data_IF_858872280274
#
_entry.id   IF_858872280274
#
_cell.length_a   1.000
_cell.length_b   1.000
_cell.length_c   1.000
_cell.angle_alpha   90.00
_cell.angle_beta   90.00
_cell.angle_gamma   90.00
#
_symmetry.space_group_name_H-M   'P 1'
#
loop_
_entity.id
_entity.type
_entity.pdbx_description
1 polymer ?
#
# COMPACT_ATOMS: atom_id res chain seq x y z
N UNK A 1 -7.51 -10.41 19.62
CA UNK A 1 -6.58 -9.58 19.86
C UNK A 1 -5.19 -10.95 19.72
N UNK A 2 -4.26 -10.73 18.88
CA UNK A 2 -3.34 -11.81 19.35
C UNK A 2 -2.18 -11.11 19.43
N UNK A 3 -1.77 -11.33 21.53
CA UNK A 3 -0.40 -10.92 21.96
C UNK A 3 0.72 -11.65 21.40
N UNK A 4 1.17 -10.64 20.33
CA UNK A 4 2.47 -10.59 20.31
C UNK A 4 4.06 -10.67 21.18
N UNK A 5 3.35 -10.98 22.64
CA UNK A 5 4.21 -10.90 23.71
C UNK A 5 5.46 -11.34 23.63
N UNK A 6 5.50 -13.08 22.99
CA UNK A 6 6.63 -13.42 22.76
C UNK A 6 7.74 -12.75 21.98
N UNK A 7 7.11 -12.54 21.08
CA UNK A 7 8.02 -11.61 19.68
C UNK A 7 8.47 -10.00 20.09
N UNK A 8 7.42 -9.29 20.90
CA UNK A 8 7.68 -8.56 21.03
C UNK A 8 8.81 -8.59 22.72
N UNK A 9 8.73 -9.48 23.54
CA UNK A 9 9.98 -9.59 24.38
C UNK A 9 10.83 -10.36 23.82
N UNK A 10 11.19 -10.66 22.50
CA UNK A 10 12.79 -11.03 21.69
C UNK A 10 13.06 -9.71 21.40
N UNK A 11 12.67 -8.79 20.41
CA UNK A 11 12.59 -7.79 19.96
C UNK A 11 12.93 -6.24 20.99
N UNK A 12 12.45 -6.60 22.14
CA UNK A 12 12.68 -6.00 23.50
C UNK A 12 14.05 -6.16 23.39
N UNK A 13 14.48 -7.40 23.89
CA UNK A 13 15.52 -7.29 24.75
C UNK A 13 16.79 -7.55 23.82
N UNK A 14 16.73 -8.00 22.64
CA UNK A 14 17.93 -8.42 21.93
C UNK A 14 18.00 -7.08 20.81
N UNK A 15 16.97 -6.27 20.18
CA UNK A 15 16.79 -4.75 19.65
C UNK A 15 16.37 -3.88 19.82
N UNK A 16 15.91 -3.73 21.41
CA UNK A 16 15.60 -2.13 21.53
C UNK A 16 14.70 -1.64 21.00
N UNK A 17 13.81 -2.23 20.46
CA UNK A 17 12.71 -2.16 19.68
C UNK A 17 11.13 -3.36 20.05
N UNK A 18 9.85 -2.59 20.08
CA UNK A 18 8.41 -3.22 19.86
C UNK A 18 7.35 -2.83 19.33
N UNK A 19 6.65 -3.40 19.06
CA UNK A 19 5.63 -3.35 18.34
C UNK A 19 4.14 -2.76 19.06
N UNK A 20 3.72 -2.09 19.38
CA UNK A 20 2.39 -1.78 19.71
C UNK A 20 1.27 -2.08 19.34
N UNK A 21 0.13 -2.63 20.24
CA UNK A 21 -1.00 -3.55 20.25
C UNK A 21 -1.81 -1.81 19.85
N UNK A 22 -1.86 -0.90 18.96
CA UNK A 22 -2.39 0.10 18.93
C UNK A 22 -3.05 0.22 17.41
N UNK A 23 -3.88 0.83 17.12
CA UNK A 23 -4.13 1.75 15.72
C UNK A 23 -3.62 3.23 15.36
N UNK A 24 -2.91 3.24 14.27
CA UNK A 24 -2.03 4.50 13.95
C UNK A 24 -3.19 5.07 12.97
N UNK A 25 -2.85 6.71 13.44
CA UNK A 25 -3.77 7.49 12.28
C UNK A 25 -3.31 8.66 12.30
N UNK A 26 -3.78 9.98 11.77
CA UNK A 26 -3.39 11.42 11.68
C UNK A 26 -4.05 11.92 12.03
N UNK A 27 -4.17 12.83 12.96
CA UNK A 27 -5.34 14.08 12.82
C UNK A 27 -5.20 14.47 12.30
N UNK A 28 -4.13 15.41 11.32
CA UNK A 28 -4.17 16.57 10.19
C UNK A 28 -4.90 15.42 8.53
N UNK A 29 -6.26 15.60 8.28
CA UNK A 29 -6.32 15.28 7.26
C UNK A 29 -5.79 15.08 5.45
N UNK A 30 -4.92 16.31 5.81
CA UNK A 30 -3.77 16.46 4.37
C UNK A 30 -2.75 15.14 4.26
N UNK A 31 -2.82 14.20 5.58
CA UNK A 31 -2.34 12.40 5.45
C UNK A 31 -3.03 11.42 5.49
N UNK A 32 -4.47 11.67 4.99
CA UNK A 32 -5.14 11.03 5.17
C UNK A 32 -6.50 10.98 3.80
N UNK A 33 -5.79 9.55 2.71
CA UNK A 33 -6.71 9.58 1.81
C UNK A 33 -7.83 8.92 1.60
N UNK A 34 -8.93 9.54 1.00
CA UNK A 34 -10.22 8.75 1.52
C UNK A 34 -10.41 7.70 0.29
N UNK A 35 -10.76 6.71 0.13
CA UNK A 35 -11.07 5.56 -0.80
C UNK A 35 -12.12 4.71 -0.07
N UNK A 36 -12.64 4.05 -1.48
CA UNK A 36 -14.10 3.36 -1.48
C UNK A 36 -13.61 1.59 -0.76
N UNK A 37 -12.37 1.90 -0.48
CA UNK A 37 -11.58 0.54 0.83
C UNK A 37 -11.90 0.75 1.86
N UNK A 38 -11.84 2.20 2.56
CA UNK A 38 -11.77 2.42 3.75
C UNK A 38 -10.54 3.93 3.09
N UNK A 39 -10.41 4.44 4.59
CA UNK A 39 -8.96 5.69 4.50
C UNK A 39 -7.56 4.63 4.22
N UNK A 40 -7.26 5.40 3.92
CA UNK A 40 -5.17 5.28 3.85
C UNK A 40 -4.97 6.45 4.65
N UNK A 41 -3.79 6.03 5.07
CA UNK A 41 -2.67 7.20 5.85
C UNK A 41 -1.67 7.09 5.02
N UNK A 42 -0.99 8.42 4.79
CA UNK A 42 -0.10 8.71 3.43
C UNK A 42 1.09 9.55 4.72
N UNK A 43 2.08 8.08 5.01
CA UNK A 43 2.85 8.51 5.74
C UNK A 43 4.21 9.19 5.26
N UNK A 44 4.93 9.82 5.83
CA UNK A 44 6.68 10.27 5.73
C UNK A 44 7.82 9.42 5.54
N UNK A 45 8.15 9.34 4.91
CA UNK A 45 9.82 8.61 4.49
C UNK A 45 10.68 9.80 5.68
N UNK A 46 11.74 8.87 6.26
CA UNK A 46 12.69 9.69 6.93
C UNK A 46 14.04 9.06 5.79
N UNK A 47 15.33 10.52 6.26
CA UNK A 47 16.00 10.34 5.62
C UNK A 47 17.06 8.93 5.78
N UNK A 48 17.09 8.15 5.40
CA UNK A 48 18.28 6.93 5.07
C UNK A 48 18.68 6.49 3.88
N UNK A 49 19.43 5.62 3.64
CA UNK A 49 19.95 5.33 2.48
C UNK A 49 18.82 4.19 1.78
N UNK A 50 18.04 3.71 2.34
CA UNK A 50 17.00 3.07 1.96
C UNK A 50 15.86 4.11 1.15
N UNK A 51 15.92 5.13 1.76
CA UNK A 51 14.82 6.19 1.22
C UNK A 51 14.56 7.53 0.65
N UNK A 52 16.50 7.70 0.43
CA UNK A 52 16.73 8.73 -0.05
C UNK A 52 16.74 9.29 -1.59
N UNK A 53 16.59 7.74 -2.24
CA UNK A 53 16.26 8.26 -3.86
C UNK A 53 14.73 8.62 -3.73
N UNK A 54 13.71 7.28 -3.04
CA UNK A 54 11.87 8.04 -2.91
C UNK A 54 11.76 9.30 -2.65
N UNK A 55 12.40 9.61 -1.55
CA UNK A 55 12.44 11.58 -1.21
C UNK A 55 12.87 12.21 -2.14
N UNK A 56 14.00 11.80 -2.95
CA UNK A 56 13.99 12.70 -4.16
C UNK A 56 13.22 13.38 -5.10
N UNK A 57 12.58 11.77 -5.44
CA UNK A 57 11.37 12.05 -6.11
C UNK A 57 10.20 12.44 -5.97
N UNK A 58 10.07 13.00 -4.63
CA UNK A 58 8.83 13.15 -4.10
C UNK A 58 7.89 11.60 -3.62
N UNK A 59 8.29 10.96 -3.72
CA UNK A 59 7.35 9.74 -4.05
C UNK A 59 6.92 9.88 -2.26
N UNK A 60 5.19 9.22 -2.65
CA UNK A 60 4.43 8.77 -1.54
C UNK A 60 4.17 7.26 -1.50
N UNK A 61 3.94 7.39 0.08
CA UNK A 61 3.63 5.65 0.22
C UNK A 61 1.47 5.81 0.89
N UNK A 62 1.55 4.77 0.68
CA UNK A 62 -0.09 4.67 1.14
C UNK A 62 0.11 3.13 2.63
N UNK A 63 -1.15 3.29 3.00
CA UNK A 63 -0.82 2.29 4.53
C UNK A 63 -2.05 2.49 4.44
N UNK A 64 -3.15 1.02 4.68
CA UNK A 64 -4.26 1.04 4.83
C UNK A 64 -4.36 1.50 6.65
N UNK A 65 -5.35 2.94 6.69
CA UNK A 65 -5.50 3.18 8.16
C UNK A 65 -6.07 2.13 9.30
N UNK A 66 -5.69 2.67 10.26
CA UNK A 66 -6.18 1.80 11.45
C UNK A 66 -5.37 -0.31 11.50
N UNK A 67 -4.77 -0.11 10.19
CA UNK A 67 -4.30 -1.87 10.50
C UNK A 67 -2.52 -1.34 10.26
N UNK A 68 -2.34 -0.17 10.86
CA UNK A 68 -1.08 0.17 11.41
C UNK A 68 -0.56 0.06 13.11
N UNK A 69 0.20 -0.58 13.08
CA UNK A 69 0.96 -0.42 14.69
C UNK A 69 1.78 0.84 15.01
N UNK A 70 1.99 1.08 15.60
CA UNK A 70 3.28 2.17 15.95
C UNK A 70 4.36 1.17 16.61
N UNK A 71 5.71 1.37 16.26
CA UNK A 71 6.84 0.87 17.08
C UNK A 71 7.56 1.72 17.89
N UNK A 72 7.95 1.25 18.91
CA UNK A 72 8.76 1.92 20.11
C UNK A 72 9.83 1.60 19.82
N UNK A 73 10.67 2.76 19.67
CA UNK A 73 12.33 2.31 20.00
C UNK A 73 12.91 2.61 21.44
N UNK A 74 13.69 2.00 22.12
CA UNK A 74 14.20 1.88 23.15
C UNK A 74 16.01 2.16 23.40
N UNK A 75 16.76 2.79 23.32
CA UNK A 75 18.03 2.95 22.83
C UNK A 75 18.87 1.89 23.65
N UNK A 76 20.13 1.47 22.79
CA UNK A 76 20.31 0.63 22.93
C UNK A 76 21.75 0.65 22.28
N UNK A 77 23.24 0.40 23.03
CA UNK A 77 24.77 0.79 23.10
C UNK A 77 24.99 0.00 21.78
N UNK A 78 24.56 -0.72 21.58
CA UNK A 78 25.16 -1.65 20.26
C UNK A 78 24.25 -2.13 19.27
N UNK A 79 22.96 -1.13 19.14
CA UNK A 79 22.13 -1.00 18.17
C UNK A 79 21.38 0.50 18.07
N UNK A 80 22.05 0.78 16.70
CA UNK A 80 22.22 1.76 16.11
C UNK A 80 20.84 1.49 15.38
N UNK A 81 19.31 2.38 15.64
CA UNK A 81 18.27 2.34 14.94
C UNK A 81 17.98 3.78 14.14
N UNK A 82 17.42 3.35 13.08
CA UNK A 82 16.88 4.66 12.27
C UNK A 82 15.32 4.33 11.82
N UNK A 83 14.86 5.20 12.01
CA UNK A 83 13.50 5.24 11.74
C UNK A 83 13.37 5.93 10.25
N UNK A 84 12.23 4.87 9.37
CA UNK A 84 12.59 4.58 7.70
C UNK A 84 11.17 5.13 7.55
N UNK A 85 9.95 5.02 8.46
CA UNK A 85 8.91 5.55 7.80
C UNK A 85 7.99 6.60 9.38
N UNK A 86 7.43 7.29 9.20
CA UNK A 86 6.26 7.46 10.33
C UNK A 86 5.37 8.50 10.01
N UNK A 87 4.64 8.91 10.78
CA UNK A 87 3.85 9.51 10.71
C UNK A 87 3.76 11.10 10.82
N UNK A 88 2.89 12.11 10.32
CA UNK A 88 3.45 13.57 10.40
C UNK A 88 3.12 13.51 12.42
N UNK A 89 3.92 14.83 12.54
CA UNK A 89 4.03 14.95 14.19
C UNK A 89 2.46 15.44 14.98
N UNK A 90 1.31 15.02 13.62
CA UNK A 90 0.16 14.77 14.36
C UNK A 90 -0.37 13.83 14.31
N UNK A 91 0.36 12.71 14.30
CA UNK A 91 0.12 11.39 14.29
C UNK A 91 -0.61 11.15 15.57
N UNK A 92 -1.50 10.29 15.75
CA UNK A 92 -2.40 9.85 16.64
C UNK A 92 -1.83 8.68 16.87
N UNK A 93 -2.05 7.72 17.97
CA UNK A 93 -2.36 5.79 18.49
C UNK A 93 -3.70 5.91 19.18
N UNK A 94 -4.31 4.75 19.15
CA UNK A 94 -5.45 4.44 19.65
C UNK A 94 -5.61 3.01 20.01
N UNK A 95 -6.28 2.59 20.72
CA UNK A 95 -6.24 0.94 20.80
C UNK A 95 -7.52 0.24 19.66
N UNK A 96 -7.52 -0.80 19.76
CA UNK A 96 -8.75 -1.49 18.99
C UNK A 96 -10.72 -1.05 19.03
N UNK A 97 -10.36 -1.25 20.34
CA UNK A 97 -11.71 -0.70 20.40
C UNK A 97 -12.11 0.93 20.50
N UNK A 98 -11.36 1.99 20.47
CA UNK A 98 -11.48 3.20 20.25
C UNK A 98 -11.27 3.02 18.63
N UNK A 99 -10.61 2.47 17.97
CA UNK A 99 -10.65 2.65 16.48
C UNK A 99 -12.43 2.11 16.02
N UNK A 100 -12.69 1.09 16.75
CA UNK A 100 -13.87 0.31 16.00
C UNK A 100 -14.94 1.98 16.56
N UNK A 101 -15.33 2.74 17.97
CA UNK A 101 -15.38 3.52 17.90
C UNK A 101 -15.67 5.00 17.00
N UNK A 102 -14.06 4.91 16.75
CA UNK A 102 -13.94 6.16 15.54
C UNK A 102 -14.77 5.66 14.54
N UNK A 103 -14.67 4.87 14.09
CA UNK A 103 -15.29 3.99 12.98
C UNK A 103 -16.81 3.74 12.82
N UNK A 104 -17.25 3.72 14.11
CA UNK A 104 -19.05 4.24 14.47
C UNK A 104 -19.69 5.25 14.13
N UNK A 105 -18.51 6.35 14.72
CA UNK A 105 -18.96 7.97 14.63
C UNK A 105 -19.30 8.33 16.39
N UNK A 106 -18.62 7.20 17.01
CA UNK A 106 -18.89 7.37 18.38
C UNK A 106 -17.94 7.91 19.30
N UNK A 107 -17.98 8.51 20.15
CA UNK A 107 -16.97 8.92 21.22
C UNK A 107 -15.90 8.37 21.26
N UNK A 108 -14.40 8.46 21.04
CA UNK A 108 -13.54 8.02 21.00
C UNK A 108 -12.29 8.86 21.74
N UNK A 109 -11.09 7.89 22.09
CA UNK A 109 -9.81 8.77 22.77
C UNK A 109 -8.61 7.93 22.04
N UNK A 110 -7.75 9.28 21.71
CA UNK A 110 -6.69 9.07 21.02
C UNK A 110 -5.84 9.23 21.70
N UNK A 111 -4.05 8.79 21.59
CA UNK A 111 -3.15 9.52 22.03
C UNK A 111 -2.91 10.89 22.08
N UNK A 112 -1.54 11.94 22.58
CA UNK A 112 -1.56 12.97 22.42
C UNK A 112 -0.84 12.78 20.85
N UNK A 113 -1.18 13.69 20.25
CA UNK A 113 -1.24 13.87 18.78
C UNK A 113 0.72 14.09 18.92
N UNK A 114 2.27 13.05 18.08
CA UNK A 114 3.33 13.11 18.19
C UNK A 114 3.31 12.32 17.11
N UNK A 115 4.46 12.45 16.34
CA UNK A 115 5.31 11.18 15.33
C UNK A 115 4.80 9.97 15.72
N UNK A 116 4.69 8.77 15.17
CA UNK A 116 4.43 7.08 15.28
C UNK A 116 5.33 6.75 14.65
N UNK A 117 6.46 6.20 14.73
CA UNK A 117 7.35 5.23 14.55
C UNK A 117 6.47 4.27 13.75
N UNK A 118 6.30 4.04 12.37
CA UNK A 118 5.44 3.00 11.12
C UNK A 118 6.78 1.56 10.94
N UNK A 119 8.12 1.97 10.79
CA UNK A 119 8.84 1.35 9.78
C UNK A 119 10.67 1.94 10.13
N UNK A 120 11.03 0.74 11.11
CA UNK A 120 12.43 1.16 11.73
C UNK A 120 13.16 0.01 11.16
N UNK A 121 14.30 0.38 10.70
CA UNK A 121 15.82 -0.16 10.26
C UNK A 121 16.62 -0.37 11.48
N UNK A 122 16.96 -1.43 12.12
CA UNK A 122 17.85 -1.84 13.30
C UNK A 122 19.17 -2.62 12.69
N UNK A 123 19.96 -1.86 13.20
CA UNK A 123 21.67 -2.69 13.18
C UNK A 123 22.21 -3.08 14.24
N UNK A 124 22.83 -4.13 14.76
CA UNK A 124 23.56 -4.70 15.42
C UNK A 124 24.81 -4.88 14.82
N UNK A 125 26.10 -4.56 15.31
CA UNK A 125 27.20 -4.73 15.15
C UNK A 125 27.82 -5.87 16.48
N UNK A 126 28.26 -6.88 15.97
CA UNK A 126 29.17 -8.11 16.72
C UNK A 126 30.03 -7.59 17.33
N UNK A 127 29.74 -7.63 18.84
CA UNK A 127 30.76 -7.53 19.70
C UNK A 127 32.43 -8.20 19.51
N UNK A 128 32.22 -9.45 18.93
CA UNK A 128 33.87 -10.17 18.65
C UNK A 128 33.83 -10.06 17.61
N UNK A 129 33.88 -9.68 16.89
CA UNK A 129 34.07 -9.42 15.22
C UNK A 129 33.38 -8.19 14.03
N UNK A 130 33.96 -7.16 14.12
CA UNK A 130 33.71 -5.80 13.64
C UNK A 130 33.03 -5.87 11.64
N UNK A 131 33.61 -7.22 11.67
CA UNK A 131 32.99 -7.49 10.23
C UNK A 131 31.44 -8.21 10.13
N UNK A 132 30.81 -8.88 10.73
CA UNK A 132 29.22 -8.97 11.21
C UNK A 132 28.38 -8.28 11.96
N UNK A 133 28.07 -7.78 10.58
CA UNK A 133 26.61 -7.12 11.50
C UNK A 133 25.27 -7.68 11.25
N UNK A 134 24.29 -7.62 12.10
CA UNK A 134 22.88 -8.14 12.12
C UNK A 134 22.24 -7.10 11.81
N UNK A 135 20.69 -7.34 10.85
CA UNK A 135 20.11 -6.15 10.38
C UNK A 135 18.83 -6.44 10.33
N UNK A 136 18.01 -5.79 11.27
CA UNK A 136 16.40 -6.34 10.64
C UNK A 136 15.49 -5.05 10.89
N UNK A 137 14.29 -5.15 9.73
CA UNK A 137 13.80 -4.28 9.33
C UNK A 137 12.31 -4.77 10.24
N UNK A 138 11.89 -3.66 10.94
CA UNK A 138 10.34 -3.84 11.83
C UNK A 138 9.69 -3.11 11.23
N UNK A 139 8.69 -3.69 10.77
CA UNK A 139 7.48 -2.94 10.37
C UNK A 139 6.22 -3.12 10.80
N UNK A 140 5.17 -1.83 11.09
CA UNK A 140 4.36 -2.00 11.88
C UNK A 140 2.80 -1.97 11.08
N UNK A 141 2.93 -2.51 10.08
CA UNK A 141 2.33 -2.69 9.02
C UNK A 141 2.54 -4.01 7.66
N UNK A 142 1.93 -4.99 7.78
CA UNK A 142 2.02 -6.14 6.41
C UNK A 142 1.13 -5.45 5.03
N UNK A 143 0.46 -4.50 5.20
CA UNK A 143 0.05 -3.73 3.68
C UNK A 143 1.08 -3.36 2.63
N UNK A 144 2.43 -2.95 3.18
CA UNK A 144 3.41 -2.72 2.11
C UNK A 144 4.04 -4.29 1.43
N UNK A 145 3.61 -4.72 2.13
CA UNK A 145 4.12 -6.39 1.01
C UNK A 145 2.58 -6.87 0.48
N UNK A 146 1.73 -6.37 0.38
CA UNK A 146 0.56 -6.73 0.26
C UNK A 146 0.15 -6.65 -1.44
N UNK A 147 0.28 -8.00 -2.61
CA UNK A 147 0.49 -8.02 -4.07
C UNK A 147 -0.77 -6.44 -4.32
N UNK A 148 -1.70 -6.73 -3.70
CA UNK A 148 -3.01 -5.70 -4.38
C UNK A 148 -2.09 -4.26 -4.27
N UNK A 149 -1.13 -3.77 -2.67
CA UNK A 149 -0.47 -2.58 -3.35
C UNK A 149 0.52 -2.73 -3.96
N UNK A 150 1.44 -3.19 -4.12
CA UNK A 150 2.60 -3.40 -4.59
C UNK A 150 2.14 -3.15 -6.14
N UNK A 151 1.00 -4.15 -6.96
CA UNK A 151 0.69 -3.79 -8.46
C UNK A 151 -0.05 -2.79 -8.63
N UNK A 152 -0.75 -2.42 -7.87
CA UNK A 152 -2.36 -1.46 -7.76
C UNK A 152 -2.25 -0.03 -8.47
N UNK A 153 -0.90 0.56 -8.13
CA UNK A 153 -0.70 2.24 -8.43
C UNK A 153 0.79 2.56 -8.57
N UNK A 154 0.67 3.43 -9.73
CA UNK A 154 2.31 3.70 -10.47
C UNK A 154 2.19 5.13 -9.78
N UNK A 155 0.83 5.47 -8.54
CA UNK A 155 1.33 7.00 -8.05
C UNK A 155 1.80 6.76 -6.71
N UNK A 156 2.32 5.48 -5.82
CA UNK A 156 3.02 4.93 -4.84
C UNK A 156 3.84 4.66 -4.89
N UNK A 157 5.09 4.75 -3.85
CA UNK A 157 5.85 3.96 -3.97
C UNK A 157 6.39 2.91 -2.97
N UNK A 158 4.95 2.24 -2.84
CA UNK A 158 5.69 1.01 -1.86
C UNK A 158 5.91 -0.44 -2.30
N UNK A 159 6.02 -0.61 -3.44
CA UNK A 159 6.72 -1.31 -4.34
C UNK A 159 8.89 -0.83 -4.29
N UNK A 160 8.77 0.12 -4.32
CA UNK A 160 10.35 0.39 -4.81
C UNK A 160 10.65 0.46 -3.24
N UNK A 161 10.14 0.81 -2.35
CA UNK A 161 10.40 1.49 -0.59
C UNK A 161 10.74 -0.67 -0.57
N UNK A 162 9.74 -1.64 -0.87
CA UNK A 162 10.19 -3.04 -0.35
C UNK A 162 11.52 -3.44 -1.41
N UNK A 163 11.55 -3.18 -2.31
CA UNK A 163 12.80 -3.35 -2.99
C UNK A 163 14.25 -2.61 -3.26
N UNK A 164 13.93 -1.75 -2.66
CA UNK A 164 15.02 -0.66 -1.45
C UNK A 164 15.79 -1.56 -0.45
N UNK A 165 14.37 -1.92 0.42
CA UNK A 165 15.25 -2.13 1.36
C UNK A 165 15.27 -3.66 1.35
N UNK A 166 15.07 -4.49 0.40
CA UNK A 166 15.31 -5.78 0.12
C UNK A 166 16.89 -5.75 -0.08
N UNK A 167 17.37 -4.64 -1.09
CA UNK A 167 18.99 -4.98 -1.24
C UNK A 167 19.65 -4.32 -0.94
N UNK A 168 19.38 -3.26 0.03
CA UNK A 168 19.62 -2.33 1.24
C UNK A 168 20.16 -3.67 2.31
N UNK A 169 19.70 -4.83 2.96
CA UNK A 169 19.73 -5.38 3.70
C UNK A 169 20.77 -6.57 3.06
N UNK A 170 20.39 -6.62 1.85
CA UNK A 170 21.25 -7.46 1.14
C UNK A 170 22.49 -7.26 1.02
N UNK A 171 22.62 -6.13 1.62
CA UNK A 171 24.62 -5.49 0.99
C UNK A 171 24.77 -4.99 -0.23
N UNK A 172 23.41 -4.81 -1.67
CA UNK A 172 23.48 -4.32 -2.70
C UNK A 172 23.54 -3.07 -2.81
N UNK A 173 23.91 -2.14 -2.05
CA UNK A 173 23.70 -0.90 -1.79
C UNK A 173 23.73 0.11 -3.12
N UNK A 174 24.36 -0.51 -4.06
CA UNK A 174 24.57 0.02 -5.70
C UNK A 174 23.96 -0.33 -6.70
N UNK A 175 23.05 -1.44 -6.16
CA UNK A 175 21.97 -2.25 -7.53
C UNK A 175 21.31 -0.59 -8.33
N UNK A 176 21.40 -0.48 -9.21
CA UNK A 176 20.93 0.59 -9.94
C UNK A 176 19.43 -0.19 -9.53
N UNK A 177 18.67 0.90 -9.17
CA UNK A 177 17.24 0.44 -9.02
C UNK A 177 16.45 1.37 -9.94
N UNK A 178 15.46 0.48 -11.01
CA UNK A 178 15.06 0.55 -11.82
C UNK A 178 15.33 -0.22 -13.58
N UNK A 179 15.69 -1.43 -13.22
CA UNK A 179 14.42 -1.64 -14.19
C UNK A 179 13.02 -0.73 -13.95
N UNK A 180 12.67 0.36 -14.02
CA UNK A 180 11.27 1.03 -14.15
C UNK A 180 10.50 -0.16 -14.87
N UNK A 181 9.66 -0.52 -13.82
CA UNK A 181 8.99 -1.44 -14.51
C UNK A 181 8.17 -0.76 -15.92
N UNK A 182 8.72 -1.46 -17.05
CA UNK A 182 8.03 -1.02 -18.34
C UNK A 182 6.45 -0.61 -17.97
N UNK A 183 5.63 0.51 -17.29
CA UNK A 183 4.29 0.10 -17.08
C UNK A 183 4.17 -0.55 -18.92
N UNK A 184 3.55 -2.22 -18.16
CA UNK A 184 2.59 -2.70 -19.00
C UNK A 184 1.11 -1.77 -19.38
N UNK A 185 1.46 -0.50 -19.85
CA UNK A 185 0.09 0.08 -20.15
C UNK A 185 -0.52 -1.42 -20.59
N UNK A 186 -1.45 -1.56 -19.55
CA UNK A 186 -2.79 -2.77 -20.22
C UNK A 186 -3.45 -1.29 -20.70
N UNK A 187 -3.17 -1.32 -22.11
CA UNK A 187 -4.54 -0.73 -22.78
C UNK A 187 -5.60 -0.91 -22.28
N UNK A 188 -6.26 -0.22 -21.39
CA UNK A 188 -7.52 -0.01 -20.57
C UNK A 188 -8.45 -0.36 -22.05
N UNK A 189 -9.10 -2.06 -22.70
CA UNK A 189 -9.56 -1.88 -23.62
C UNK A 189 -10.74 -0.77 -23.65
N UNK A 190 -10.18 0.30 -24.57
CA UNK A 190 -11.16 1.71 -24.40
C UNK A 190 -12.82 0.84 -24.33
N UNK A 191 -13.29 1.25 -23.23
CA UNK A 191 -14.16 0.20 -23.02
C UNK A 191 -15.20 1.37 -23.88
N UNK A 192 -15.93 0.49 -25.27
CA UNK A 192 -16.60 1.31 -26.78
C UNK A 192 -17.68 1.82 -25.84
N UNK A 193 -17.21 3.40 -26.20
CA UNK A 193 -18.21 4.32 -25.64
C UNK A 193 -19.42 4.03 -25.29
N UNK A 194 -20.33 3.73 -24.51
CA UNK A 194 -21.83 3.16 -24.04
C UNK A 194 -22.74 2.97 -25.64
N UNK A 195 -22.35 4.27 -26.27
CA UNK A 195 -23.15 4.90 -27.23
C UNK A 195 -22.64 3.76 -28.49
N UNK A 196 -21.84 3.28 -28.93
CA UNK A 196 -21.23 2.52 -29.84
C UNK A 196 -21.62 1.14 -29.40
N UNK A 197 -21.70 0.51 -28.10
CA UNK A 197 -22.21 -0.83 -27.60
C UNK A 197 -23.44 -0.61 -28.53
N UNK A 198 -24.27 0.08 -28.20
CA UNK A 198 -25.83 0.32 -28.27
C UNK A 198 -26.07 -0.23 -29.47
N UNK A 199 -25.12 1.00 -30.95
CA UNK A 199 -25.63 0.42 -31.81
C UNK A 199 -25.34 -0.61 -32.63
N UNK A 200 -24.00 -1.39 -32.22
CA UNK A 200 -23.51 -2.95 -32.64
C UNK A 200 -24.66 -3.44 -31.95
N UNK A 201 -24.73 -3.56 -31.00
CA UNK A 201 -26.51 -4.52 -30.37
C UNK A 201 -27.60 -4.74 -30.92
N UNK A 202 -28.13 -2.98 -31.42
CA UNK A 202 -29.09 -2.44 -32.30
C UNK A 202 -29.02 -3.09 -33.69
N UNK A 203 -27.92 -2.89 -34.24
CA UNK A 203 -27.35 -3.68 -35.75
C UNK A 203 -27.59 -5.00 -35.67
N UNK A 204 -27.05 -5.64 -35.02
CA UNK A 204 -27.00 -6.91 -34.77
C UNK A 204 -28.39 -7.70 -34.65
N UNK A 205 -29.25 -7.14 -33.45
CA UNK A 205 -30.25 -7.72 -33.08
C UNK A 205 -31.68 -7.26 -33.96
N UNK A 206 -31.44 -5.91 -34.61
CA UNK A 206 -32.73 -5.42 -35.00
C UNK A 206 -32.09 -5.40 -36.41
N UNK A 207 -31.70 -4.98 -37.28
CA UNK A 207 -31.80 -4.83 -38.66
C UNK A 207 -31.11 -6.36 -39.38
N UNK A 208 -30.45 -6.67 -39.13
CA UNK A 208 -30.03 -8.32 -39.84
C UNK A 208 -31.06 -8.97 -39.36
N UNK A 209 -31.66 -9.47 -38.44
CA UNK A 209 -33.26 -10.00 -38.55
C UNK A 209 -34.23 -9.86 -39.51
N UNK A 210 -34.00 -8.27 -39.59
CA UNK A 210 -35.16 -7.51 -40.48
C UNK A 210 -35.12 -7.84 -41.69
N UNK A 211 -34.06 -7.54 -42.06
CA UNK A 211 -33.59 -7.72 -43.65
C UNK A 211 -33.75 -9.43 -44.31
N UNK A 212 -33.54 -10.25 -43.07
CA UNK A 212 -33.95 -11.24 -43.41
C UNK A 212 -35.31 -12.32 -43.45
N UNK A 213 -35.93 -11.59 -42.61
CA UNK A 213 -37.40 -11.45 -42.76
C UNK A 213 -38.22 -11.06 -43.93
N UNK A 214 -37.74 -9.99 -44.59
CA UNK A 214 -37.67 -9.11 -45.29
C UNK A 214 -37.48 -9.90 -46.83
N UNK A 215 -36.49 -10.54 -47.09
CA UNK A 215 -35.81 -11.36 -47.87
C UNK A 215 -36.77 -12.73 -47.93
N UNK A 216 -37.16 -13.37 -46.68
CA UNK A 216 -37.88 -14.52 -46.90
C UNK A 216 -39.77 -14.63 -47.39
N UNK A 217 -39.97 -12.98 -46.77
CA UNK A 217 -41.48 -12.88 -47.40
C UNK A 217 -41.34 -12.05 -48.89
N UNK A 218 -40.27 -11.82 -49.63
CA UNK A 218 -39.97 -11.63 -50.98
C UNK A 218 -40.18 -12.84 -51.95
N UNK A 219 -39.39 -13.89 -51.22
CA UNK A 219 -39.31 -15.00 -52.01
C UNK A 219 -40.29 -15.90 -51.67
N UNK A 220 -41.19 -15.59 -50.69
CA UNK A 220 -42.59 -16.65 -50.39
C UNK A 220 -43.60 -15.47 -51.91
N UNK A 221 -43.49 -14.51 -51.68
CA UNK A 221 -44.60 -13.98 -52.75
C UNK A 221 -44.38 -14.04 -54.49
N UNK A 222 -42.75 -14.37 -54.65
CA UNK A 222 -42.30 -14.11 -55.78
C UNK A 222 -42.61 -16.23 -56.17
N UNK A 223 -42.81 -16.79 -54.70
CA UNK A 223 -43.08 -18.59 -55.31
C UNK A 223 -45.02 -18.18 -55.64
N UNK A 224 -45.17 -17.46 -54.82
CA UNK A 224 -46.64 -17.70 -55.33
C UNK A 224 -47.55 -17.20 -56.39
N UNK A 225 -46.69 -16.36 -57.13
CA UNK A 225 -46.94 -15.57 -58.35
C UNK A 225 -46.20 -16.84 -59.91
N UNK A 226 -45.77 -17.46 -59.15
CA UNK A 226 -45.40 -18.36 -60.23
C UNK A 226 -46.85 -19.67 -60.44
#
# INVERSE_FOLDING_TARGET
SYSLSNLNTYFSNNWGAYINNDCVSDSNSAFIAASAMGNYLIPYLKEHAITSYLMSVSSKLRVQEGEVNSINIAEKSDIEANVIVATSDSGVSMDRENWVKKNAREPYNVSESSEKNIMVYLRKNSLNNSETTSRLLLSGTYYLLFDRFIDSSSSYADKDLVVKTINYMSGIEDAPVSVSSKSIVHEKMEVLEKSKLVYCVVFLTGVIPAILFGYGIYVYLRRRRL
#
